data_IF_047764339202
#
_entry.id   IF_047764339202
#
_cell.length_a   1.000
_cell.length_b   1.000
_cell.length_c   1.000
_cell.angle_alpha   90.00
_cell.angle_beta   90.00
_cell.angle_gamma   90.00
#
_symmetry.space_group_name_H-M   'P 1'
#
loop_
_entity.id
_entity.type
_entity.pdbx_description
1 polymer ?
#
# COMPACT_ATOMS: atom_id res chain seq x y z
N UNK A 1 18.41 1.98 11.30
CA UNK A 1 17.15 1.59 10.48
C UNK A 1 16.84 1.59 9.40
N UNK A 2 16.95 1.15 8.17
CA UNK A 2 16.78 1.31 6.75
C UNK A 2 15.34 1.67 6.74
N UNK A 3 15.13 2.80 6.24
CA UNK A 3 13.83 3.33 6.05
C UNK A 3 12.73 2.71 5.42
N UNK A 4 13.71 2.14 4.22
CA UNK A 4 12.12 1.00 3.46
C UNK A 4 12.03 -0.12 4.48
N UNK A 5 12.82 -0.84 5.49
CA UNK A 5 12.27 -1.83 6.47
C UNK A 5 11.44 -1.12 7.10
N UNK A 6 11.42 0.45 7.36
CA UNK A 6 10.27 0.70 8.16
C UNK A 6 9.23 0.96 7.95
N UNK A 7 8.77 1.59 6.24
CA UNK A 7 8.26 1.63 5.62
C UNK A 7 7.34 0.16 5.47
N UNK A 8 7.82 -0.89 5.07
CA UNK A 8 7.40 -1.99 4.79
C UNK A 8 6.39 -2.51 6.18
N UNK A 9 7.06 -2.30 7.21
CA UNK A 9 6.83 -2.77 8.24
C UNK A 9 5.70 -2.06 8.52
N UNK A 10 5.36 -1.21 8.01
CA UNK A 10 4.23 -0.14 8.40
C UNK A 10 3.21 -0.20 7.63
N UNK A 11 3.25 -0.71 6.15
CA UNK A 11 2.65 -0.33 5.26
C UNK A 11 1.45 -2.11 5.66
N UNK A 12 2.72 -3.23 6.10
CA UNK A 12 1.93 -4.50 6.36
C UNK A 12 1.02 -4.50 7.66
N UNK A 13 1.68 -3.65 8.64
CA UNK A 13 0.35 -3.24 9.87
C UNK A 13 -0.74 -2.62 9.45
N UNK A 14 -0.59 -1.59 8.61
CA UNK A 14 -2.16 -1.38 7.68
C UNK A 14 -2.87 -1.81 7.08
N UNK A 15 -2.15 -3.25 6.38
CA UNK A 15 -2.43 -3.98 5.59
C UNK A 15 -3.44 -4.74 6.54
N UNK A 16 -2.48 -5.49 7.27
CA UNK A 16 -3.04 -6.41 8.60
C UNK A 16 -4.41 -5.45 9.37
N UNK A 17 -4.74 -4.71 9.43
CA UNK A 17 -5.97 -4.29 9.50
C UNK A 17 -7.55 -4.02 9.03
N UNK A 18 -7.14 -4.96 7.78
CA UNK A 18 -7.96 -4.90 6.70
C UNK A 18 -8.92 -6.34 6.65
N UNK A 19 -10.26 -6.83 6.74
CA UNK A 19 -10.70 -8.20 7.62
C UNK A 19 -9.78 -9.07 6.75
N UNK A 20 -9.37 -10.43 7.24
CA UNK A 20 -9.00 -11.29 7.21
C UNK A 20 -9.33 -11.86 5.33
N UNK A 21 -10.28 -11.89 5.43
CA UNK A 21 -11.28 -12.46 3.69
C UNK A 21 -10.42 -11.50 2.86
N UNK A 22 -10.44 -10.42 2.96
CA UNK A 22 -10.08 -9.29 2.21
C UNK A 22 -8.42 -9.74 1.83
N UNK A 23 -7.55 -9.82 2.99
CA UNK A 23 -6.18 -10.13 2.88
C UNK A 23 -5.65 -11.18 2.14
N UNK A 24 -6.72 -12.23 2.11
CA UNK A 24 -6.31 -13.53 1.59
C UNK A 24 -6.51 -13.32 0.30
N UNK A 25 -7.50 -12.42 -0.71
CA UNK A 25 -7.71 -12.25 -1.96
C UNK A 25 -6.85 -11.26 -2.63
N UNK A 26 -6.03 -10.61 -1.74
CA UNK A 26 -5.03 -9.28 -1.91
C UNK A 26 -4.74 -9.52 -3.46
N UNK A 27 -4.56 -9.27 -4.35
CA UNK A 27 -3.57 -9.35 -5.67
C UNK A 27 -2.78 -8.19 -5.45
N UNK A 28 -1.67 -8.13 -5.25
CA UNK A 28 -0.52 -7.79 -5.41
C UNK A 28 0.03 -7.27 -6.60
N UNK A 29 0.57 -6.14 -7.07
CA UNK A 29 1.25 -5.32 -8.52
C UNK A 29 2.66 -5.11 -8.15
N UNK A 30 3.26 -4.29 -7.43
CA UNK A 30 4.30 -3.01 -7.16
C UNK A 30 4.42 -2.79 -5.62
N UNK A 31 5.59 -3.00 -5.61
CA UNK A 31 6.21 -2.56 -4.64
C UNK A 31 7.21 -1.16 -4.84
N UNK A 32 7.02 -0.63 -5.02
CA UNK A 32 7.85 1.07 -5.64
C UNK A 32 8.33 1.66 -4.88
N UNK A 33 8.99 2.34 -4.72
CA UNK A 33 10.51 3.28 -3.84
C UNK A 33 10.89 4.44 -4.70
N UNK A 34 10.56 5.35 -3.98
CA UNK A 34 11.27 7.11 -4.30
C UNK A 34 12.29 7.37 -3.15
N UNK A 35 12.93 8.27 -4.06
CA UNK A 35 13.23 9.36 -2.49
C UNK A 35 12.42 9.86 -1.71
N UNK A 36 11.16 9.95 -1.60
CA UNK A 36 10.15 10.58 -1.04
C UNK A 36 8.96 9.59 0.17
N UNK A 37 8.80 8.23 -0.65
CA UNK A 37 8.50 6.93 -0.23
C UNK A 37 8.48 5.62 -0.71
N UNK A 38 7.98 4.65 0.04
CA UNK A 38 7.79 3.55 -0.77
C UNK A 38 6.09 3.28 -0.09
N UNK A 39 5.61 2.73 -1.60
CA UNK A 39 4.51 2.42 -1.50
C UNK A 39 3.97 1.05 -1.99
N UNK A 40 3.28 0.35 -1.81
CA UNK A 40 2.34 -0.67 -2.58
C UNK A 40 0.92 -1.05 -2.84
N UNK A 41 1.13 -1.45 -4.35
CA UNK A 41 -0.53 -1.31 -5.08
C UNK A 41 -0.68 -2.81 -5.04
N UNK A 42 -1.91 -2.54 -4.98
CA UNK A 42 -2.54 -4.42 -4.78
C UNK A 42 -4.28 -3.75 -4.81
N UNK A 43 -4.99 -4.90 -5.56
CA UNK A 43 -6.27 -5.16 -5.88
C UNK A 43 -7.32 -6.07 -4.94
N UNK A 44 -8.39 -5.37 -4.39
CA UNK A 44 -9.37 -6.63 -3.77
C UNK A 44 -10.54 -5.49 -4.14
N UNK A 45 -11.22 -6.84 -4.40
CA UNK A 45 -12.71 -7.00 -4.91
C UNK A 45 -12.91 -6.00 -6.36
N UNK A 46 -11.93 -5.86 -7.06
CA UNK A 46 -12.11 -5.42 -8.21
C UNK A 46 -11.37 -3.28 -8.13
N UNK A 47 -11.20 -3.79 -7.19
CA UNK A 47 -10.50 -2.49 -6.40
C UNK A 47 -8.95 -2.06 -6.32
N UNK A 48 -8.51 -0.90 -7.15
CA UNK A 48 -6.95 -0.81 -6.86
C UNK A 48 -6.61 0.22 -5.96
N UNK A 49 -5.87 -0.35 -4.91
CA UNK A 49 -5.54 0.38 -3.82
C UNK A 49 -4.05 0.61 -3.62
N UNK A 50 -3.63 1.73 -3.28
CA UNK A 50 -2.52 2.09 -3.65
C UNK A 50 -2.23 2.68 -1.81
N UNK A 51 -1.42 2.05 -0.74
CA UNK A 51 -0.58 2.37 0.60
C UNK A 51 0.62 3.10 0.11
N UNK A 52 1.01 4.30 0.42
CA UNK A 52 2.18 5.24 0.43
C UNK A 52 2.71 5.35 1.39
N UNK A 53 3.78 5.02 2.00
CA UNK A 53 4.49 5.60 3.22
C UNK A 53 5.40 6.57 3.14
N UNK A 54 5.42 7.84 3.59
CA UNK A 54 5.78 9.07 3.39
C UNK A 54 7.17 9.21 4.65
N UNK A 55 8.70 9.36 3.85
CA UNK A 55 9.76 9.03 4.78
C UNK A 55 10.02 10.05 5.51
N UNK A 56 9.47 11.49 5.16
CA UNK A 56 9.34 12.86 5.89
C UNK A 56 8.83 13.14 7.01
N UNK A 57 7.16 12.52 6.32
CA UNK A 57 6.34 12.92 8.03
C UNK A 57 5.84 11.41 8.32
N UNK A 58 6.71 10.41 7.78
CA UNK A 58 6.16 9.03 8.38
C UNK A 58 4.89 8.57 8.89
N UNK A 59 4.08 9.12 7.57
CA UNK A 59 2.80 9.15 7.25
C UNK A 59 2.15 7.88 6.55
N UNK A 60 1.15 7.46 6.67
CA UNK A 60 0.62 6.44 5.50
C UNK A 60 -0.51 7.26 4.68
N UNK A 61 -0.38 7.04 3.49
CA UNK A 61 -1.94 7.71 2.38
C UNK A 61 -2.13 6.49 2.19
N UNK A 62 -3.28 6.68 1.89
CA UNK A 62 -4.47 5.65 0.87
C UNK A 62 -5.24 6.19 0.21
N UNK A 63 -4.92 5.72 -1.36
CA UNK A 63 -5.60 6.11 -2.11
C UNK A 63 -6.08 4.81 -3.01
N UNK A 64 -7.69 4.75 -3.40
CA UNK A 64 -8.09 3.77 -4.65
C UNK A 64 -8.14 4.72 -6.04
N UNK A 65 -7.37 3.94 -6.67
CA UNK A 65 -7.28 4.11 -8.29
C UNK A 65 -8.62 3.64 -8.90
N UNK A 66 -9.25 4.75 -9.20
CA UNK A 66 -10.52 3.78 -10.07
C UNK A 66 -10.29 3.85 -11.29
N UNK A 67 -10.18 2.61 -12.15
CA UNK A 67 -9.73 2.77 -13.64
C UNK A 67 -11.31 3.24 -14.20
N UNK A 68 -10.80 4.48 -14.95
CA UNK A 68 -11.94 5.21 -16.38
C UNK A 68 -12.00 3.90 -17.11
N UNK A 69 -13.53 3.03 -17.36
CA UNK A 69 -13.73 2.60 -18.65
C UNK A 69 -13.83 3.67 -19.55
N UNK A 70 -12.88 3.29 -20.23
CA UNK A 70 -12.70 4.05 -21.58
C UNK A 70 -13.59 3.24 -22.58
#
# INVERSE_FOLDING_TARGET
MNQVKKAIKNLEKEFHKLPVEQQEIAEFFTDIKSEESYAWTFKIEGEIIRYSYLFETQEIVKSTIYQLKI
#
